data_IF_387964152514
#
_entry.id   IF_387964152514
#
_cell.length_a   1.000
_cell.length_b   1.000
_cell.length_c   1.000
_cell.angle_alpha   90.00
_cell.angle_beta   90.00
_cell.angle_gamma   90.00
#
_symmetry.space_group_name_H-M   'P 1'
#
loop_
_entity.id
_entity.type
_entity.pdbx_description
1 polymer ?
#
# COMPACT_ATOMS: atom_id res chain seq x y z
N UNK A 1 17.53 19.31 25.97
CA UNK A 1 17.01 18.49 24.83
C UNK A 1 15.72 18.61 24.20
N UNK A 2 15.82 20.10 23.82
CA UNK A 2 14.49 20.31 23.36
C UNK A 2 13.45 19.54 22.59
N UNK A 3 12.16 19.58 23.19
CA UNK A 3 11.17 18.68 22.59
C UNK A 3 11.19 18.63 21.26
N UNK A 4 10.91 18.30 20.28
CA UNK A 4 11.03 18.76 18.69
C UNK A 4 9.04 18.57 18.86
N UNK A 5 8.76 20.12 18.42
CA UNK A 5 7.34 19.91 18.34
C UNK A 5 7.10 19.07 16.89
N UNK A 6 6.87 17.74 16.79
CA UNK A 6 6.05 17.60 15.46
C UNK A 6 5.02 17.03 15.57
N UNK A 7 4.62 17.88 14.43
CA UNK A 7 2.60 17.20 13.97
C UNK A 7 2.10 16.33 14.35
N UNK A 8 1.06 16.46 14.72
CA UNK A 8 0.39 14.97 15.17
C UNK A 8 0.27 14.00 13.79
N UNK A 9 0.06 14.80 12.22
CA UNK A 9 0.18 14.05 11.31
C UNK A 9 1.41 13.33 10.87
N UNK A 10 2.78 13.62 11.65
CA UNK A 10 3.96 13.17 11.45
C UNK A 10 3.81 11.60 11.66
N UNK A 11 3.12 11.77 13.35
CA UNK A 11 3.32 10.90 14.16
C UNK A 11 1.96 9.89 14.09
N UNK A 12 1.40 9.80 12.38
CA UNK A 12 0.45 9.15 12.39
C UNK A 12 1.29 8.23 11.13
N UNK A 13 1.23 6.79 11.44
CA UNK A 13 1.71 5.83 10.92
C UNK A 13 0.64 4.98 9.38
N UNK A 14 1.15 6.07 8.55
CA UNK A 14 0.21 6.19 7.66
C UNK A 14 0.49 4.90 6.56
N UNK A 15 1.43 4.19 6.48
CA UNK A 15 2.01 3.31 5.90
C UNK A 15 1.62 1.75 6.74
N UNK A 16 1.07 1.88 7.86
CA UNK A 16 0.56 1.14 8.84
C UNK A 16 -0.30 -0.19 7.58
N UNK A 17 -1.46 0.27 7.09
CA UNK A 17 -2.19 -0.38 6.44
C UNK A 17 -0.62 -1.41 5.14
N UNK A 18 -0.48 -0.97 4.59
CA UNK A 18 0.57 -1.77 3.65
C UNK A 18 1.79 -2.36 4.45
N UNK A 19 2.13 -2.43 5.88
CA UNK A 19 2.48 -3.37 6.61
C UNK A 19 1.89 -4.72 7.39
N UNK A 20 0.69 -4.31 7.35
CA UNK A 20 -0.59 -5.19 7.60
C UNK A 20 -0.83 -5.80 6.53
N UNK A 21 -1.48 -5.23 5.86
CA UNK A 21 -1.24 -6.01 4.24
C UNK A 21 -0.82 -7.15 3.35
N UNK A 22 0.66 -6.56 3.37
CA UNK A 22 1.54 -7.51 2.53
C UNK A 22 2.57 -8.34 3.89
N UNK A 23 1.74 -9.32 3.56
CA UNK A 23 2.75 -10.14 4.69
C UNK A 23 4.07 -10.78 4.91
N UNK A 24 4.78 -10.96 3.43
CA UNK A 24 5.85 -11.33 3.56
C UNK A 24 6.96 -10.03 4.19
N UNK A 25 7.87 -10.09 5.01
CA UNK A 25 8.55 -9.23 5.43
C UNK A 25 9.81 -9.03 4.21
N UNK A 26 10.66 -8.15 4.68
CA UNK A 26 11.60 -7.43 3.77
C UNK A 26 12.80 -8.68 3.42
N UNK A 27 12.64 -9.53 4.53
CA UNK A 27 13.94 -10.90 5.03
C UNK A 27 12.92 -11.81 4.45
N UNK A 28 12.04 -12.44 4.10
CA UNK A 28 10.77 -13.10 3.07
C UNK A 28 11.03 -13.02 2.04
N UNK A 29 10.90 -11.64 1.87
CA UNK A 29 11.28 -11.38 0.25
C UNK A 29 12.29 -11.83 -0.25
N UNK A 30 13.44 -11.01 0.37
CA UNK A 30 14.76 -11.77 0.19
C UNK A 30 14.68 -12.69 -0.30
N UNK A 31 14.15 -13.49 0.69
CA UNK A 31 14.36 -15.35 0.77
C UNK A 31 13.83 -15.60 -0.55
N UNK A 32 12.39 -15.28 -0.80
CA UNK A 32 11.90 -15.92 -1.86
C UNK A 32 12.56 -15.40 -3.04
N UNK A 33 13.00 -14.13 -3.33
CA UNK A 33 13.79 -14.08 -4.41
C UNK A 33 14.78 -14.90 -4.76
N UNK A 34 15.71 -14.95 -3.81
CA UNK A 34 16.55 -16.05 -3.95
C UNK A 34 16.46 -17.74 -4.22
N UNK A 35 15.41 -17.74 -3.80
CA UNK A 35 15.55 -19.21 -4.56
C UNK A 35 14.38 -19.28 -5.66
N UNK A 36 14.44 -18.14 -6.74
CA UNK A 36 13.99 -17.80 -8.05
C UNK A 36 14.91 -17.49 -8.56
N UNK A 37 16.68 -17.29 -7.68
CA UNK A 37 17.87 -16.79 -8.11
C UNK A 37 17.26 -15.03 -9.19
N UNK A 38 16.82 -14.82 -8.36
CA UNK A 38 16.38 -13.35 -8.17
C UNK A 38 17.12 -12.48 -7.45
N UNK A 39 17.77 -11.06 -8.01
CA UNK A 39 18.08 -10.36 -6.93
C UNK A 39 17.12 -9.60 -6.22
N UNK A 40 16.24 -8.41 -7.80
CA UNK A 40 15.40 -7.32 -7.28
C UNK A 40 14.05 -7.93 -7.78
N UNK A 41 12.68 -7.15 -7.12
CA UNK A 41 11.94 -7.50 -7.61
C UNK A 41 11.35 -7.34 -8.55
N UNK A 42 11.84 -6.02 -9.38
CA UNK A 42 11.83 -5.64 -10.52
C UNK A 42 12.50 -6.65 -11.68
N UNK A 43 13.19 -7.40 -11.15
CA UNK A 43 13.54 -8.76 -12.03
C UNK A 43 12.76 -9.75 -12.39
N UNK A 44 11.75 -9.65 -11.19
CA UNK A 44 10.82 -10.73 -11.32
C UNK A 44 9.40 -10.10 -12.02
N UNK A 45 9.11 -8.93 -11.97
CA UNK A 45 8.21 -8.07 -12.48
C UNK A 45 8.70 -8.13 -14.38
N UNK A 46 10.17 -7.96 -14.66
CA UNK A 46 10.24 -8.09 -15.93
C UNK A 46 10.29 -9.45 -16.64
N UNK A 47 10.56 -10.75 -16.08
CA UNK A 47 10.57 -11.93 -16.43
C UNK A 47 9.63 -12.13 -16.50
N UNK A 48 8.21 -11.81 -15.82
CA UNK A 48 6.90 -12.46 -16.17
C UNK A 48 6.10 -11.92 -16.59
N UNK A 49 5.81 -10.11 -16.62
CA UNK A 49 4.86 -9.38 -17.70
C UNK A 49 5.46 -8.82 -18.68
N UNK A 50 5.20 -9.23 -20.21
CA UNK A 50 5.83 -8.62 -21.08
C UNK A 50 5.48 -7.25 -21.00
N UNK A 51 6.85 -6.65 -21.41
CA UNK A 51 7.30 -4.76 -21.45
C UNK A 51 5.78 -4.44 -22.05
N UNK A 52 5.28 -5.00 -23.44
CA UNK A 52 4.00 -4.39 -24.09
C UNK A 52 3.09 -4.17 -23.55
N UNK A 53 2.72 -4.87 -22.69
CA UNK A 53 1.35 -4.64 -21.69
C UNK A 53 1.58 -3.77 -20.55
N UNK A 54 2.88 -3.80 -20.01
CA UNK A 54 3.25 -2.86 -18.54
C UNK A 54 3.00 -1.71 -18.54
N UNK A 55 2.26 -0.88 -17.43
CA UNK A 55 2.13 0.47 -17.30
C UNK A 55 3.08 1.42 -17.21
N UNK A 56 3.79 2.23 -18.24
CA UNK A 56 5.06 3.05 -17.51
C UNK A 56 5.35 4.08 -17.47
N UNK A 57 3.77 4.21 -16.79
CA UNK A 57 4.05 5.63 -15.38
C UNK A 57 2.96 5.01 -14.51
N UNK A 58 3.06 5.90 -13.15
CA UNK A 58 2.63 5.54 -11.82
C UNK A 58 1.32 5.35 -12.06
N UNK A 59 0.59 4.94 -11.45
CA UNK A 59 -1.00 4.98 -11.05
C UNK A 59 -1.14 6.47 -10.95
N UNK A 60 -2.33 7.21 -11.47
CA UNK A 60 -2.75 8.49 -11.45
C UNK A 60 -4.45 8.48 -9.68
N UNK A 61 -3.49 8.07 -8.91
CA UNK A 61 -3.89 7.48 -7.63
C UNK A 61 -4.03 9.16 -6.69
N UNK A 62 -5.13 8.97 -5.58
CA UNK A 62 -5.03 10.70 -4.64
C UNK A 62 -3.83 9.84 -3.75
N UNK A 63 -2.96 10.39 -2.99
CA UNK A 63 -2.29 9.92 -1.67
C UNK A 63 -2.78 8.92 -0.87
N UNK A 64 -2.09 7.90 -0.36
CA UNK A 64 -2.58 6.83 0.75
C UNK A 64 -3.32 7.19 1.47
N UNK A 65 -4.05 6.81 1.56
CA UNK A 65 -5.40 6.90 3.34
C UNK A 65 -5.07 6.06 4.07
N UNK A 66 -5.06 6.37 5.59
CA UNK A 66 -4.40 5.90 6.46
C UNK A 66 -5.55 4.88 6.86
N UNK A 67 -5.34 3.92 7.64
CA UNK A 67 -6.32 2.94 7.89
C UNK A 67 -7.36 3.48 8.62
N UNK A 68 -7.06 4.63 9.72
CA UNK A 68 -8.08 4.87 10.55
C UNK A 68 -8.80 5.90 9.61
N UNK A 69 -8.91 6.01 8.73
CA UNK A 69 -9.26 7.54 7.71
C UNK A 69 -10.00 6.49 6.52
N UNK A 70 -9.85 5.38 6.48
CA UNK A 70 -10.06 4.48 5.12
C UNK A 70 -11.95 3.66 5.73
N UNK A 71 -11.96 3.84 7.05
CA UNK A 71 -13.63 3.25 7.47
C UNK A 71 -14.53 4.33 7.34
N UNK A 72 -14.11 5.08 6.67
CA UNK A 72 -15.10 6.27 6.11
C UNK A 72 -15.48 5.80 4.82
N UNK A 73 -16.20 4.65 4.24
CA UNK A 73 -16.61 4.53 3.18
C UNK A 73 -17.84 5.75 3.29
N UNK A 74 -17.70 6.76 2.30
CA UNK A 74 -18.35 7.85 2.42
C UNK A 74 -19.68 7.06 2.13
N UNK A 75 -21.19 7.73 2.97
CA UNK A 75 -22.47 7.32 2.17
C UNK A 75 -22.61 7.37 0.66
N UNK A 76 -22.15 6.59 -0.04
CA UNK A 76 -22.31 6.33 -1.87
C UNK A 76 -23.97 6.30 -1.73
N UNK A 77 -24.03 5.46 -0.15
CA UNK A 77 -25.66 4.76 -0.10
C UNK A 77 -26.39 6.04 0.30
N UNK A 78 -27.26 6.61 -1.08
CA UNK A 78 -28.74 7.08 -0.56
C UNK A 78 -29.06 7.13 0.17
N UNK A 79 -30.30 7.62 0.92
CA UNK A 79 -31.06 7.41 1.70
C UNK A 79 -32.01 6.21 1.74
N UNK A 80 -31.44 4.88 2.23
CA UNK A 80 -32.11 3.63 2.28
C UNK A 80 -33.26 3.81 3.17
N UNK A 81 -34.61 4.36 2.72
CA UNK A 81 -35.74 4.07 3.65
C UNK A 81 -35.89 2.66 4.41
N UNK A 82 -35.51 2.30 5.77
CA UNK A 82 -35.97 1.37 6.18
C UNK A 82 -37.80 0.93 6.00
N UNK A 83 -38.10 0.22 5.05
CA UNK A 83 -39.18 -0.32 5.06
C UNK A 83 -39.81 -1.38 6.49
N UNK A 84 -40.30 -0.81 7.14
CA UNK A 84 -41.19 -1.65 8.51
C UNK A 84 -41.75 -3.03 8.31
#
# INVERSE_FOLDING_TARGET
MPLETRRLAELADHDAFIKRHNGPSRDDIATMLKALNMQHMEDLIEQTVPSDIRLGRELALEEPRSEGRSVRIPSTAGPTKPYR
#
